data_IF_561702106916
#
_entry.id   IF_561702106916
#
_cell.length_a   1.000
_cell.length_b   1.000
_cell.length_c   1.000
_cell.angle_alpha   90.00
_cell.angle_beta   90.00
_cell.angle_gamma   90.00
#
_symmetry.space_group_name_H-M   'P 1'
#
loop_
_entity.id
_entity.type
_entity.pdbx_description
1 polymer ?
#
# COMPACT_ATOMS: atom_id res chain seq x y z
N UNK A 1 10.90 -3.80 18.47
CA UNK A 1 10.05 -4.88 17.47
C UNK A 1 9.65 -4.44 16.02
N UNK A 2 9.19 -4.03 15.43
CA UNK A 2 9.29 -3.61 14.39
C UNK A 2 10.17 -3.82 13.35
N UNK A 3 10.72 -2.09 14.35
CA UNK A 3 12.34 -1.83 13.57
C UNK A 3 13.61 -3.07 13.64
N UNK A 4 13.14 -4.16 14.43
CA UNK A 4 14.28 -4.98 14.95
C UNK A 4 14.24 -6.06 13.48
N UNK A 5 12.74 -6.36 13.21
CA UNK A 5 12.41 -7.34 12.26
C UNK A 5 12.70 -6.97 11.29
N UNK A 6 12.32 -5.71 10.80
CA UNK A 6 13.04 -5.12 8.97
C UNK A 6 14.19 -5.23 8.82
N UNK A 7 15.04 -4.87 10.26
CA UNK A 7 16.30 -4.90 9.93
C UNK A 7 17.16 -6.07 9.62
N UNK A 8 16.12 -7.00 10.89
CA UNK A 8 17.08 -8.73 10.22
C UNK A 8 16.52 -8.97 8.46
N UNK A 9 15.24 -8.76 8.02
CA UNK A 9 15.37 -8.71 6.97
C UNK A 9 15.68 -8.19 5.51
N UNK A 10 16.29 -6.76 5.93
CA UNK A 10 17.39 -6.46 5.57
C UNK A 10 18.76 -6.67 5.47
N UNK A 11 19.39 -7.37 6.60
CA UNK A 11 20.38 -8.48 6.49
C UNK A 11 20.30 -9.14 5.46
N UNK A 12 19.24 -10.21 5.58
CA UNK A 12 18.69 -11.06 4.45
C UNK A 12 18.79 -10.62 2.83
N UNK A 13 18.71 -9.41 2.28
CA UNK A 13 18.79 -9.15 1.05
C UNK A 13 17.42 -8.78 0.76
N UNK A 14 16.80 -8.75 1.95
CA UNK A 14 14.86 -8.39 1.84
C UNK A 14 14.14 -7.03 2.33
N UNK A 15 14.75 -5.83 1.47
CA UNK A 15 14.23 -4.20 2.17
C UNK A 15 12.84 -4.11 1.78
N UNK A 16 11.90 -5.06 1.29
CA UNK A 16 10.66 -4.72 0.74
C UNK A 16 9.67 -5.05 2.36
N UNK A 17 8.31 -4.07 2.08
CA UNK A 17 7.25 -4.71 2.75
C UNK A 17 6.92 -6.39 2.36
N UNK A 18 6.33 -7.09 3.49
CA UNK A 18 5.89 -7.75 4.01
C UNK A 18 4.50 -8.27 3.33
N UNK A 19 3.51 -7.45 3.85
CA UNK A 19 2.64 -7.66 3.53
C UNK A 19 2.30 -7.30 1.38
N UNK A 20 2.46 -7.17 0.55
CA UNK A 20 2.33 -7.10 -0.38
C UNK A 20 2.35 -8.58 -1.29
N UNK A 21 3.30 -9.61 -0.57
CA UNK A 21 3.52 -11.01 -0.94
C UNK A 21 2.32 -11.56 -0.01
N UNK A 22 2.24 -11.16 1.34
CA UNK A 22 1.25 -12.23 2.11
C UNK A 22 0.14 -12.30 0.91
N UNK A 23 -0.84 -10.66 0.92
CA UNK A 23 -2.01 -10.81 0.43
C UNK A 23 -2.12 -11.49 -1.15
N UNK A 24 -1.36 -11.73 -1.65
CA UNK A 24 -1.66 -12.83 -2.87
C UNK A 24 -2.50 -14.01 -2.34
N UNK A 25 -2.30 -14.79 -1.24
CA UNK A 25 -3.00 -15.53 -0.62
C UNK A 25 -4.93 -15.32 -0.38
N UNK A 26 -5.18 -14.49 0.32
CA UNK A 26 -6.37 -14.17 0.42
C UNK A 26 -7.05 -13.80 -0.48
N UNK A 27 -6.10 -12.91 -1.42
CA UNK A 27 -6.86 -12.37 -2.87
C UNK A 27 -6.92 -14.02 -4.04
N UNK A 28 -6.05 -14.54 -4.12
CA UNK A 28 -5.91 -15.68 -4.51
C UNK A 28 -6.76 -16.69 -4.52
N UNK A 29 -7.08 -17.32 -2.99
CA UNK A 29 -7.88 -17.98 -2.38
C UNK A 29 -9.46 -17.85 -2.48
N UNK A 30 -9.72 -16.16 -2.71
CA UNK A 30 -10.92 -15.50 -2.93
C UNK A 30 -11.43 -15.96 -4.38
N UNK A 31 -10.43 -15.72 -5.16
CA UNK A 31 -10.61 -15.73 -6.62
C UNK A 31 -10.74 -17.26 -6.80
N UNK A 32 -10.48 -18.63 -5.76
CA UNK A 32 -10.33 -19.70 -6.24
C UNK A 32 -11.89 -20.11 -5.36
N UNK A 33 -12.29 -19.45 -4.33
CA UNK A 33 -13.42 -19.71 -3.95
C UNK A 33 -14.57 -19.44 -4.95
N UNK A 34 -14.71 -18.35 -5.37
CA UNK A 34 -15.40 -17.60 -6.55
C UNK A 34 -15.68 -18.49 -8.24
N UNK A 35 -14.06 -18.89 -8.67
CA UNK A 35 -14.14 -19.79 -9.71
C UNK A 35 -14.66 -21.44 -9.39
N UNK A 36 -14.38 -21.88 -8.09
CA UNK A 36 -15.30 -23.29 -7.61
C UNK A 36 -16.82 -23.12 -7.55
N UNK A 37 -17.01 -22.13 -6.90
CA UNK A 37 -18.20 -21.95 -6.61
C UNK A 37 -19.22 -21.78 -7.54
N UNK A 38 -19.06 -20.39 -8.94
CA UNK A 38 -19.32 -21.01 -10.19
C UNK A 38 -19.16 -22.33 -11.12
N UNK A 39 -17.91 -23.24 -10.93
CA UNK A 39 -17.94 -24.67 -11.78
C UNK A 39 -18.82 -25.24 -10.65
N UNK A 40 -19.04 -25.61 -9.65
CA UNK A 40 -19.73 -26.20 -9.08
C UNK A 40 -21.51 -26.18 -9.55
N UNK A 41 -21.67 -24.91 -9.58
CA UNK A 41 -23.07 -24.45 -10.24
C UNK A 41 -23.33 -24.96 -11.68
N UNK A 42 -22.42 -24.44 -12.33
CA UNK A 42 -22.71 -24.54 -13.72
C UNK A 42 -22.52 -26.13 -14.22
N UNK A 43 -21.47 -27.02 -13.25
CA UNK A 43 -21.38 -28.82 -14.29
C UNK A 43 -21.97 -29.15 -13.12
N UNK A 44 -22.79 -28.97 -12.29
CA UNK A 44 -23.73 -29.85 -11.01
C UNK A 44 -23.13 -30.67 -10.34
N UNK A 45 -21.73 -30.30 -10.01
CA UNK A 45 -20.46 -31.36 -9.49
C UNK A 45 -20.06 -30.55 -7.90
N UNK A 46 -20.75 -31.27 -6.93
CA UNK A 46 -20.56 -31.07 -5.37
C UNK A 46 -19.34 -30.83 -5.27
N UNK A 47 -18.40 -31.86 -5.02
CA UNK A 47 -17.42 -31.60 -4.79
C UNK A 47 -16.41 -30.48 -5.62
N UNK A 48 -16.79 -29.47 -6.18
CA UNK A 48 -16.31 -28.45 -6.79
C UNK A 48 -16.68 -27.35 -5.60
N UNK A 49 -18.03 -27.35 -4.86
CA UNK A 49 -18.29 -26.70 -3.92
C UNK A 49 -17.76 -26.71 -2.69
N UNK A 50 -17.20 -27.85 -1.90
CA UNK A 50 -15.71 -28.65 -1.25
C UNK A 50 -15.13 -27.58 -1.61
N UNK A 51 -14.35 -27.54 -2.50
CA UNK A 51 -13.23 -26.61 -3.15
C UNK A 51 -13.35 -25.06 -2.66
N UNK A 52 -14.52 -24.70 -3.16
CA UNK A 52 -14.94 -23.62 -2.83
C UNK A 52 -15.18 -23.02 -1.51
N UNK A 53 -15.36 -24.01 -0.57
CA UNK A 53 -15.13 -23.60 0.82
C UNK A 53 -13.75 -23.76 1.48
N UNK A 54 -12.64 -24.82 0.88
CA UNK A 54 -11.39 -25.04 1.11
C UNK A 54 -10.71 -23.53 1.00
N UNK A 55 -10.94 -22.98 -0.07
CA UNK A 55 -10.46 -22.10 -0.56
C UNK A 55 -10.99 -20.39 0.28
N UNK A 56 -12.39 -21.02 0.62
CA UNK A 56 -12.65 -19.35 1.57
C UNK A 56 -12.07 -20.12 3.18
N UNK A 57 -11.93 -20.73 3.35
CA UNK A 57 -11.39 -21.25 5.14
C UNK A 57 -10.04 -20.84 5.15
N UNK A 58 -9.06 -20.83 3.92
CA UNK A 58 -7.34 -20.71 3.94
C UNK A 58 -7.69 -19.44 3.55
N UNK A 59 -8.54 -18.41 2.84
CA UNK A 59 -8.23 -16.97 2.75
C UNK A 59 -8.75 -16.46 4.44
N UNK A 60 -9.48 -17.11 4.99
CA UNK A 60 -9.94 -16.17 6.23
C UNK A 60 -9.00 -16.48 7.13
N UNK A 61 -7.82 -17.69 7.35
CA UNK A 61 -6.71 -18.05 8.26
C UNK A 61 -5.95 -17.28 7.56
N UNK A 62 -5.45 -16.99 6.38
CA UNK A 62 -4.25 -15.78 5.92
C UNK A 62 -4.82 -14.59 6.01
N UNK A 63 -6.10 -14.23 6.58
CA UNK A 63 -6.47 -12.39 6.56
C UNK A 63 -6.00 -12.27 7.79
N UNK A 64 -5.52 -12.95 8.90
CA UNK A 64 -4.84 -12.88 9.74
C UNK A 64 -3.09 -12.35 9.59
N UNK A 65 -2.16 -13.15 9.08
CA UNK A 65 -0.94 -12.97 9.06
C UNK A 65 -1.03 -11.58 7.84
N UNK A 66 -1.86 -11.46 6.71
CA UNK A 66 -2.14 -10.39 5.81
C UNK A 66 -2.17 -9.12 6.55
N UNK A 67 -3.23 -8.96 8.01
CA UNK A 67 -3.55 -8.26 8.20
C UNK A 67 -2.40 -7.63 9.18
N UNK A 68 -1.65 -8.24 10.10
CA UNK A 68 -0.72 -8.29 10.86
C UNK A 68 0.43 -7.67 10.33
N UNK A 69 0.76 -8.16 9.20
CA UNK A 69 2.09 -7.69 8.25
C UNK A 69 1.73 -6.34 7.41
N UNK A 70 0.19 -5.82 7.18
CA UNK A 70 0.15 -4.90 6.84
C UNK A 70 0.06 -3.83 7.58
N UNK A 71 -0.31 -4.03 8.96
CA UNK A 71 -0.29 -2.70 10.53
C UNK A 71 0.92 -2.49 10.52
N UNK A 72 1.76 -3.39 10.39
CA UNK A 72 4.04 -3.60 10.53
C UNK A 72 4.31 -2.78 9.37
N UNK A 73 3.71 -2.75 8.42
CA UNK A 73 4.14 -2.05 6.74
C UNK A 73 3.79 -0.58 6.77
N UNK A 74 2.48 -0.63 7.62
CA UNK A 74 1.96 0.64 7.88
C UNK A 74 2.67 1.75 9.01
N UNK A 75 2.66 0.81 10.26
CA UNK A 75 3.85 1.80 10.76
C UNK A 75 5.35 1.99 10.15
N UNK A 76 5.73 0.74 9.73
CA UNK A 76 7.34 1.18 9.46
C UNK A 76 7.67 2.12 8.08
N UNK A 77 6.71 1.63 7.16
CA UNK A 77 7.55 2.10 5.91
C UNK A 77 6.02 3.75 5.72
N UNK A 78 4.81 3.75 5.93
CA UNK A 78 4.53 5.13 5.87
C UNK A 78 3.98 5.64 7.68
N UNK A 79 5.01 5.70 8.19
CA UNK A 79 5.16 5.79 10.00
C UNK A 79 3.69 6.36 10.86
N UNK A 80 2.92 5.07 10.08
CA UNK A 80 1.60 5.18 11.03
C UNK A 80 0.49 6.02 10.29
N UNK A 81 0.97 6.65 8.94
CA UNK A 81 0.49 8.03 8.52
C UNK A 81 -1.43 7.48 7.66
N UNK A 82 -2.46 7.68 8.29
CA UNK A 82 -3.38 7.78 7.54
C UNK A 82 -4.21 7.94 6.33
N UNK A 83 -3.53 7.27 5.45
CA UNK A 83 -3.48 8.12 3.65
C UNK A 83 -4.50 7.85 3.28
N UNK A 84 -6.14 8.55 2.76
CA UNK A 84 -6.62 8.11 2.10
C UNK A 84 -6.76 6.23 1.43
N UNK A 85 -5.57 6.15 0.74
CA UNK A 85 -5.48 4.77 0.63
C UNK A 85 -6.02 4.10 1.43
N UNK A 86 -4.98 3.75 2.80
CA UNK A 86 -4.89 3.20 3.54
C UNK A 86 -6.02 3.34 4.58
N UNK A 87 -6.60 4.30 4.53
CA UNK A 87 -8.08 4.51 5.63
C UNK A 87 -8.93 3.43 4.77
N UNK A 88 -9.44 3.44 3.30
CA UNK A 88 -10.09 2.59 2.60
C UNK A 88 -10.13 1.09 2.72
N UNK A 89 -8.01 0.56 2.56
CA UNK A 89 -8.06 -0.33 2.87
C UNK A 89 -8.10 -1.39 4.52
N UNK A 90 -8.15 -0.51 5.27
CA UNK A 90 -8.33 -0.82 6.55
C UNK A 90 -9.90 -1.44 6.66
N UNK A 91 -11.46 -0.80 6.14
CA UNK A 91 -12.19 -1.00 6.38
C UNK A 91 -13.12 -1.77 5.63
N UNK A 92 -12.04 -1.45 3.86
CA UNK A 92 -12.58 -2.85 3.39
C UNK A 92 -11.92 -4.05 3.58
N UNK A 93 -10.61 -4.34 4.32
CA UNK A 93 -10.30 -5.60 4.93
C UNK A 93 -11.43 -6.27 6.23
N UNK A 94 -11.93 -5.27 7.13
CA UNK A 94 -12.66 -5.50 7.86
C UNK A 94 -13.97 -5.80 7.23
N UNK A 95 -14.64 -5.67 6.31
CA UNK A 95 -15.49 -5.90 5.77
C UNK A 95 -15.49 -7.03 5.24
N UNK A 96 -14.18 -7.39 4.24
CA UNK A 96 -13.84 -8.68 3.85
C UNK A 96 -14.00 -9.85 4.97
N UNK A 97 -13.04 -9.83 6.15
CA UNK A 97 -13.46 -10.53 7.10
C UNK A 97 -14.59 -10.82 7.81
N UNK A 98 -15.68 -9.41 7.38
CA UNK A 98 -17.31 -10.16 8.05
C UNK A 98 -17.99 -11.11 6.96
N UNK A 99 -17.45 -10.79 6.09
CA UNK A 99 -17.91 -11.60 5.14
C UNK A 99 -17.26 -12.77 4.71
N UNK A 100 -15.99 -13.38 4.85
CA UNK A 100 -15.21 -14.46 5.16
C UNK A 100 -15.60 -14.97 6.24
N UNK A 101 -16.20 -14.55 7.24
CA UNK A 101 -16.66 -14.93 8.46
C UNK A 101 -18.23 -15.40 8.39
N UNK A 102 -19.29 -14.73 7.60
CA UNK A 102 -20.35 -15.33 7.66
C UNK A 102 -19.96 -16.29 6.24
N UNK A 103 -19.53 -16.79 5.36
CA UNK A 103 -19.25 -17.39 4.53
C UNK A 103 -18.80 -19.11 5.20
N UNK A 104 -17.95 -18.66 6.44
CA UNK A 104 -17.49 -19.89 6.79
C UNK A 104 -18.71 -20.76 7.97
N UNK A 105 -19.03 -19.64 9.07
CA UNK A 105 -19.87 -19.83 9.77
C UNK A 105 -21.33 -20.38 9.75
N UNK A 106 -21.99 -19.60 8.26
CA UNK A 106 -23.36 -19.19 7.67
C UNK A 106 -23.79 -20.68 7.50
N UNK A 107 -23.14 -22.14 7.59
CA UNK A 107 -23.87 -22.65 8.52
C UNK A 107 -24.61 -23.74 6.98
N UNK A 108 -24.03 -23.33 5.60
CA UNK A 108 -24.69 -24.29 4.23
C UNK A 108 -24.13 -25.58 4.29
N UNK A 109 -24.54 -26.35 4.13
CA UNK A 109 -23.95 -27.45 3.05
C UNK A 109 -23.24 -28.13 2.01
N UNK A 110 -22.33 -27.69 1.90
CA UNK A 110 -21.42 -27.78 0.55
C UNK A 110 -22.18 -28.58 -0.56
N UNK A 111 -22.72 -29.60 -0.41
CA UNK A 111 -23.48 -30.84 -0.92
C UNK A 111 -24.55 -29.55 -1.85
N UNK A 112 -25.31 -28.65 -1.23
CA UNK A 112 -26.76 -27.87 -1.68
C UNK A 112 -26.03 -26.19 -2.74
N UNK A 113 -25.81 -26.86 -4.23
CA UNK A 113 -25.48 -25.27 -4.76
C UNK A 113 -26.43 -24.44 -4.61
N UNK A 114 -26.57 -23.25 -3.55
CA UNK A 114 -27.40 -22.29 -3.54
C UNK A 114 -26.80 -21.24 -3.90
N UNK A 115 -27.60 -19.93 -4.64
CA UNK A 115 -27.05 -19.27 -5.21
C UNK A 115 -26.51 -17.82 -3.55
N UNK A 116 -27.10 -18.71 -2.52
CA UNK A 116 -26.35 -17.77 -1.22
C UNK A 116 -24.99 -17.95 -0.63
N UNK A 117 -24.01 -18.80 -0.83
CA UNK A 117 -22.78 -19.17 -0.77
C UNK A 117 -21.93 -18.51 -1.94
N UNK A 118 -22.71 -18.57 -3.28
CA UNK A 118 -22.03 -17.81 -4.50
C UNK A 118 -22.49 -16.30 -3.89
N UNK A 119 -23.14 -15.70 -3.46
CA UNK A 119 -23.22 -14.60 -3.39
C UNK A 119 -22.06 -13.82 -2.20
N UNK A 120 -21.90 -14.45 -1.14
CA UNK A 120 -20.97 -14.44 -0.22
C UNK A 120 -18.94 -14.46 -1.32
N UNK A 121 -19.04 -14.86 -2.02
CA UNK A 121 -17.67 -15.64 -2.84
C UNK A 121 -17.66 -14.02 -3.29
N UNK A 122 -18.97 -13.55 -4.34
CA UNK A 122 -19.19 -12.68 -5.10
C UNK A 122 -18.71 -11.21 -4.37
N UNK A 123 -19.10 -10.79 -3.27
CA UNK A 123 -19.02 -10.34 -2.41
C UNK A 123 -17.57 -10.01 -1.64
N UNK A 124 -17.04 -10.97 -1.33
CA UNK A 124 -15.13 -11.51 -0.93
C UNK A 124 -14.72 -11.21 -2.58
N UNK A 125 -15.15 -11.58 -3.32
CA UNK A 125 -14.25 -10.86 -4.22
C UNK A 125 -14.07 -9.04 -4.94
N UNK A 126 -15.19 -8.75 -5.13
CA UNK A 126 -15.52 -7.70 -4.87
C UNK A 126 -14.70 -6.69 -3.88
N UNK A 127 -14.59 -7.36 -2.82
CA UNK A 127 -13.81 -6.21 -1.59
C UNK A 127 -12.35 -6.54 -1.84
N UNK A 128 -11.57 -7.78 -2.63
CA UNK A 128 -10.09 -7.87 -2.60
C UNK A 128 -9.83 -7.10 -4.16
N UNK A 129 -10.55 -7.15 -4.87
CA UNK A 129 -10.21 -5.90 -6.04
C UNK A 129 -10.36 -4.72 -5.87
N UNK A 130 -11.44 -4.26 -4.88
CA UNK A 130 -11.14 -2.68 -4.12
C UNK A 130 -9.72 -2.57 -3.30
N UNK A 131 -9.45 -3.65 -2.31
CA UNK A 131 -8.14 -3.60 -1.64
C UNK A 131 -6.89 -3.29 -2.75
N UNK A 132 -7.05 -4.62 -3.78
CA UNK A 132 -5.76 -4.66 -4.93
C UNK A 132 -6.08 -2.94 -5.55
N UNK A 133 -6.90 -2.22 -6.03
CA UNK A 133 -7.18 -0.86 -6.41
C UNK A 133 -6.74 0.08 -5.39
N UNK A 134 -6.91 0.08 -4.38
CA UNK A 134 -6.28 1.23 -3.04
C UNK A 134 -4.65 0.61 -3.42
N UNK A 135 -4.07 -0.27 -2.82
CA UNK A 135 -3.02 -0.60 -2.90
C UNK A 135 -1.83 -0.62 -4.15
N UNK A 136 -2.73 -0.60 -5.48
CA UNK A 136 -2.22 0.18 -6.09
C UNK A 136 -2.11 1.57 -6.56
N UNK A 137 -2.60 2.34 -5.91
CA UNK A 137 -2.81 3.44 -5.55
C UNK A 137 -2.02 3.97 -4.79
N UNK A 138 -1.85 3.37 -3.71
CA UNK A 138 -0.50 3.57 -3.08
C UNK A 138 0.77 3.25 -3.49
N UNK A 139 1.01 2.47 -4.55
CA UNK A 139 2.26 2.33 -5.00
C UNK A 139 2.51 3.00 -6.50
N UNK A 140 1.43 3.44 -7.14
CA UNK A 140 1.41 3.82 -8.48
C UNK A 140 1.04 4.75 -8.75
N UNK A 141 0.11 5.25 -7.71
CA UNK A 141 -0.69 6.78 -7.90
C UNK A 141 -0.19 8.05 -7.68
N UNK A 142 1.14 7.47 -7.00
CA UNK A 142 2.30 8.61 -7.04
C UNK A 142 3.26 8.98 -8.00
N UNK A 143 3.44 7.90 -8.81
CA UNK A 143 4.25 7.44 -9.73
C UNK A 143 4.69 8.83 -10.37
N UNK A 144 5.92 9.46 -10.46
CA UNK A 144 6.04 10.41 -11.78
C UNK A 144 6.55 9.80 -12.99
N UNK A 145 5.65 10.37 -14.12
CA UNK A 145 6.41 10.26 -15.54
C UNK A 145 7.68 10.32 -15.61
N UNK A 146 8.48 9.68 -16.21
CA UNK A 146 10.13 8.92 -16.82
C UNK A 146 10.63 10.83 -16.67
N UNK A 147 11.55 10.76 -16.29
CA UNK A 147 12.56 12.11 -16.52
C UNK A 147 13.21 12.13 -17.31
N UNK A 148 14.05 13.27 -17.61
CA UNK A 148 15.34 12.97 -18.86
C UNK A 148 16.02 11.85 -17.82
N UNK A 149 16.87 11.24 -18.65
CA UNK A 149 18.30 10.68 -18.15
C UNK A 149 19.30 11.04 -16.91
N UNK A 150 19.13 12.18 -17.01
CA UNK A 150 19.99 13.17 -16.01
C UNK A 150 19.28 13.74 -14.68
N UNK A 151 18.10 13.03 -15.03
CA UNK A 151 17.29 13.57 -13.37
C UNK A 151 16.44 12.03 -12.76
N UNK A 152 17.11 11.23 -13.56
CA UNK A 152 16.54 9.43 -13.55
C UNK A 152 16.63 9.15 -11.99
N UNK A 153 18.18 9.82 -11.41
CA UNK A 153 18.84 9.17 -10.12
C UNK A 153 17.33 10.12 -8.71
N UNK A 154 17.40 11.11 -9.29
CA UNK A 154 16.59 12.28 -8.41
C UNK A 154 15.25 11.75 -8.02
N UNK A 155 14.19 11.42 -9.48
CA UNK A 155 13.00 10.79 -9.58
C UNK A 155 13.18 9.03 -8.92
N UNK A 156 14.09 8.36 -9.14
CA UNK A 156 14.31 7.12 -8.28
C UNK A 156 13.59 7.02 -6.87
N UNK A 157 14.88 8.10 -6.23
CA UNK A 157 15.08 8.67 -4.89
C UNK A 157 13.09 9.71 -4.81
N UNK A 158 12.62 10.06 -5.06
CA UNK A 158 11.44 11.04 -4.71
C UNK A 158 10.65 9.74 -4.86
N UNK A 159 10.29 8.81 -5.81
CA UNK A 159 9.38 7.45 -6.09
C UNK A 159 9.28 6.63 -4.74
N UNK A 160 10.73 6.85 -4.31
CA UNK A 160 10.64 5.32 -3.39
C UNK A 160 10.51 5.95 -2.08
N UNK A 161 10.67 7.56 -1.66
CA UNK A 161 11.00 7.94 0.06
C UNK A 161 9.66 8.98 0.11
N UNK A 162 9.19 9.96 -1.23
CA UNK A 162 8.50 10.81 -1.18
C UNK A 162 7.36 10.77 -1.73
N UNK A 163 6.96 9.67 -2.79
CA UNK A 163 5.70 10.20 -3.81
C UNK A 163 4.51 9.69 -2.66
N UNK A 164 4.62 8.94 -1.79
CA UNK A 164 3.69 8.16 -0.98
C UNK A 164 2.98 9.12 0.16
N UNK A 165 3.63 10.67 0.09
CA UNK A 165 2.89 11.28 0.83
C UNK A 165 3.28 12.59 0.22
N UNK A 166 3.97 12.84 -0.71
CA UNK A 166 3.65 14.37 -1.94
C UNK A 166 3.49 13.78 -3.51
N UNK A 167 2.48 13.09 -3.13
CA UNK A 167 2.17 12.31 -5.10
C UNK A 167 1.87 13.86 -5.39
N UNK A 168 2.64 13.69 -6.58
CA UNK A 168 3.01 14.76 -7.75
C UNK A 168 3.65 16.08 -7.16
N UNK A 169 4.32 16.38 -6.01
CA UNK A 169 4.93 17.33 -5.28
C UNK A 169 4.08 18.34 -4.81
N UNK A 170 2.49 17.25 -4.36
CA UNK A 170 1.68 18.11 -3.38
C UNK A 170 2.17 17.19 -1.62
N UNK A 171 0.87 17.42 -0.92
CA UNK A 171 1.28 16.60 0.42
C UNK A 171 -0.61 16.11 0.73
N UNK A 172 -0.16 14.93 0.57
CA UNK A 172 -1.39 13.87 1.29
C UNK A 172 -2.07 14.39 2.41
N UNK A 173 -1.16 14.59 3.11
CA UNK A 173 -1.41 15.09 4.71
C UNK A 173 -2.18 16.16 5.02
N UNK A 174 -1.16 17.29 5.02
CA UNK A 174 -1.53 18.66 4.87
C UNK A 174 -1.73 19.45 3.56
N UNK A 175 -2.70 18.93 2.59
CA UNK A 175 -2.68 19.97 1.73
C UNK A 175 -2.54 21.17 1.06
N UNK A 176 -2.87 21.59 2.35
CA UNK A 176 -2.60 23.58 2.28
C UNK A 176 -0.78 23.68 2.28
N UNK A 177 -0.08 22.46 2.63
CA UNK A 177 1.65 22.23 2.76
C UNK A 177 2.14 21.55 2.03
N UNK A 178 1.54 22.15 0.15
CA UNK A 178 2.65 21.24 -0.76
C UNK A 178 3.63 21.05 -0.33
N UNK A 179 4.57 20.06 -1.13
CA UNK A 179 6.03 20.19 -1.34
C UNK A 179 6.49 21.12 -2.50
N UNK A 180 5.48 21.53 -3.60
CA UNK A 180 6.08 22.55 -4.17
C UNK A 180 5.81 23.65 -4.08
N UNK A 181 6.69 24.80 -4.05
CA UNK A 181 6.40 26.17 -3.64
C UNK A 181 6.43 26.21 -2.17
N UNK A 182 7.22 24.97 -1.39
CA UNK A 182 7.64 25.25 -0.18
C UNK A 182 8.93 26.32 -0.22
N UNK A 183 8.92 26.95 0.85
CA UNK A 183 10.14 28.03 0.89
C UNK A 183 11.53 27.18 1.25
N UNK A 184 11.34 26.21 1.60
CA UNK A 184 12.76 25.08 1.97
C UNK A 184 13.19 24.82 0.07
N UNK A 185 12.30 24.85 -1.05
CA UNK A 185 13.20 24.78 -1.93
C UNK A 185 13.73 25.83 -2.54
N UNK A 186 14.34 26.95 -1.60
CA UNK A 186 14.64 27.70 -2.23
C UNK A 186 16.39 27.94 -2.78
N UNK A 187 16.60 27.07 -1.59
CA UNK A 187 17.81 26.89 -2.13
C UNK A 187 18.18 25.15 -1.45
N UNK A 188 19.85 24.33 -2.01
CA UNK A 188 20.21 23.32 -1.75
C UNK A 188 20.26 22.97 -0.31
N UNK A 189 20.88 24.00 0.31
CA UNK A 189 21.40 23.90 2.18
C UNK A 189 19.85 24.31 2.57
N UNK A 190 18.93 24.64 2.26
CA UNK A 190 17.92 24.83 3.11
C UNK A 190 16.99 23.67 3.22
N UNK A 191 16.78 22.82 1.75
CA UNK A 191 16.42 21.64 1.75
C UNK A 191 16.88 20.77 2.50
N UNK A 192 18.28 21.02 2.27
CA UNK A 192 18.99 19.72 2.80
C UNK A 192 18.83 19.93 4.46
N UNK A 193 18.70 21.21 5.12
CA UNK A 193 18.56 21.03 6.57
C UNK A 193 16.84 20.63 6.85
N UNK A 194 16.08 20.98 6.40
CA UNK A 194 14.75 20.50 6.07
C UNK A 194 14.60 19.10 5.87
N UNK A 195 15.39 18.30 4.80
CA UNK A 195 15.56 17.11 5.00
C UNK A 195 16.17 15.95 5.93
N UNK A 196 16.83 16.88 6.86
CA UNK A 196 18.02 16.13 7.93
C UNK A 196 16.55 16.23 9.14
N UNK A 197 16.00 17.43 9.22
CA UNK A 197 15.72 18.01 10.71
C UNK A 197 13.90 18.73 9.82
N UNK A 198 13.06 17.97 9.36
CA UNK A 198 12.11 18.56 9.31
C UNK A 198 11.09 18.96 10.57
N UNK A 199 10.35 20.31 10.37
CA UNK A 199 9.55 20.95 11.11
C UNK A 199 8.77 21.62 10.47
N UNK A 200 7.49 21.27 11.21
CA UNK A 200 6.13 22.67 10.58
C UNK A 200 6.85 24.02 10.69
N UNK A 201 5.71 25.08 9.92
CA UNK A 201 5.78 26.33 10.07
C UNK A 201 6.05 27.14 11.05
N UNK A 202 5.33 26.63 12.20
CA UNK A 202 5.34 26.91 13.93
C UNK A 202 6.74 26.64 14.74
N UNK A 203 7.24 26.03 13.58
CA UNK A 203 8.67 24.74 14.70
C UNK A 203 8.37 23.78 15.30
N UNK A 204 7.21 23.18 15.43
CA UNK A 204 6.74 21.93 15.94
C UNK A 204 7.00 20.28 14.75
N UNK A 205 7.16 19.42 15.40
CA UNK A 205 7.74 18.20 14.90
C UNK A 205 6.17 17.86 14.29
N UNK A 206 6.44 17.57 12.62
CA UNK A 206 5.42 17.22 12.23
C UNK A 206 5.98 15.69 11.65
N UNK A 207 4.88 14.82 10.99
CA UNK A 207 4.95 13.76 10.76
C UNK A 207 6.05 13.42 9.51
N UNK A 208 6.23 14.10 8.82
CA UNK A 208 7.51 13.44 8.13
C UNK A 208 8.50 13.19 8.67
N UNK A 209 9.36 12.10 8.25
CA UNK A 209 10.21 11.29 9.07
C UNK A 209 11.83 12.35 8.42
N UNK A 210 12.64 12.62 9.43
CA UNK A 210 13.89 12.76 8.97
C UNK A 210 14.81 11.83 8.20
N UNK A 211 15.12 12.39 6.81
CA UNK A 211 16.24 11.58 6.41
C UNK A 211 17.69 12.35 6.86
N UNK A 212 18.32 10.87 7.38
CA UNK A 212 19.56 11.00 7.94
C UNK A 212 20.90 10.55 6.67
N UNK A 213 22.09 10.99 6.67
CA UNK A 213 23.11 10.64 5.60
C UNK A 213 23.33 9.34 4.98
N UNK A 214 23.25 8.19 6.19
CA UNK A 214 23.41 7.06 6.18
C UNK A 214 22.06 6.68 5.16
N UNK A 215 20.71 7.11 5.55
CA UNK A 215 19.56 6.64 4.32
C UNK A 215 19.80 7.75 3.12
N UNK A 216 20.11 8.66 2.94
CA UNK A 216 19.96 9.38 1.40
C UNK A 216 21.30 10.18 2.08
N UNK A 217 22.34 10.25 1.44
CA UNK A 217 23.28 10.64 1.40
C UNK A 217 23.11 12.65 0.68
N UNK A 218 24.52 12.99 0.79
CA UNK A 218 24.31 15.05 0.48
C UNK A 218 23.89 14.48 -1.30
N UNK A 219 25.02 13.81 -1.90
CA UNK A 219 24.61 13.62 -3.60
C UNK A 219 23.06 13.39 -3.57
N UNK A 220 22.91 12.22 -2.93
CA UNK A 220 21.29 11.93 -3.25
C UNK A 220 20.55 13.09 -3.02
N UNK A 221 20.48 13.71 -1.94
CA UNK A 221 20.04 14.49 -1.85
C UNK A 221 19.79 15.82 -2.72
N UNK A 222 21.05 16.00 -3.18
CA UNK A 222 21.22 17.04 -4.51
C UNK A 222 20.71 16.56 -5.53
N UNK A 223 20.71 15.61 -5.86
CA UNK A 223 19.96 14.57 -7.13
C UNK A 223 18.67 14.74 -6.89
N UNK A 224 17.81 14.61 -5.87
CA UNK A 224 16.48 15.15 -5.10
C UNK A 224 16.12 15.89 -5.44
N UNK A 225 16.86 17.05 -4.78
CA UNK A 225 16.56 18.36 -5.28
C UNK A 225 16.58 18.78 -6.51
N UNK A 226 17.41 18.81 -7.21
CA UNK A 226 17.22 18.87 -8.64
C UNK A 226 15.64 18.14 -9.31
N UNK A 227 15.42 17.07 -9.22
CA UNK A 227 14.48 16.59 -9.61
C UNK A 227 13.22 17.64 -9.49
N UNK A 228 13.37 17.71 -7.72
CA UNK A 228 11.88 18.26 -7.59
C UNK A 228 11.78 19.87 -8.36
N UNK A 229 13.09 20.80 -7.47
CA UNK A 229 13.00 21.73 -8.61
C UNK A 229 12.89 22.26 -10.48
N UNK A 230 13.70 20.89 -10.78
CA UNK A 230 13.53 21.55 -12.56
C UNK A 230 12.37 20.32 -13.24
N UNK A 231 12.05 18.91 -12.38
CA UNK A 231 11.15 18.70 -13.18
C UNK A 231 9.91 18.35 -12.78
N UNK A 232 9.69 18.45 -12.12
CA UNK A 232 8.31 18.38 -10.74
C UNK A 232 7.91 19.64 -10.97
N UNK A 233 8.18 20.32 -10.12
CA UNK A 233 8.06 22.29 -10.36
C UNK A 233 7.27 22.68 -11.66
N UNK A 234 7.98 22.32 -12.91
CA UNK A 234 7.94 23.12 -14.09
C UNK A 234 6.64 21.97 -14.89
N UNK A 235 6.27 20.79 -14.50
CA UNK A 235 5.33 19.62 -15.00
C UNK A 235 4.04 20.29 -14.27
N UNK A 236 3.50 20.86 -13.13
CA UNK A 236 2.69 21.23 -12.60
C UNK A 236 1.79 22.39 -13.26
N UNK A 237 2.85 23.53 -13.86
CA UNK A 237 2.46 24.43 -14.20
C UNK A 237 1.68 24.24 -16.04
N UNK A 238 2.14 23.43 -16.51
CA UNK A 238 1.37 22.38 -17.69
C UNK A 238 0.12 22.21 -17.70
#
# INVERSE_FOLDING_TARGET
MITAFYSFLRSLGYPHPVHPALVHMPIGLVTGALVFGFAALLLRRPILGWSARHCLILAWLFWFPAAVFGLMDWQYFFAGVYLYPIKMKLILAGILFIFLSIGLFGGRDPETVLWGPLAIYILCFCCVLGLGWYGGNLVYGSRTLPAAQEFKAGMQIFDENCSGCHPRGGNAIKPNLPLLGAPELGNFQSFLDYLRNPRLPDGSKGVMPAFPEKKISDLQAEQLYRYITKVLAVRQQK
#
